data_IF_476319204210
#
_entry.id   IF_476319204210
#
_cell.length_a   1.000
_cell.length_b   1.000
_cell.length_c   1.000
_cell.angle_alpha   90.00
_cell.angle_beta   90.00
_cell.angle_gamma   90.00
#
_symmetry.space_group_name_H-M   'P 1'
#
loop_
_entity.id
_entity.type
_entity.pdbx_description
1 polymer ?
#
# COMPACT_ATOMS: atom_id res chain seq x y z
N UNK A 1 -16.95 11.93 44.94
CA UNK A 1 -17.80 11.89 44.20
C UNK A 1 -17.05 12.39 42.71
N UNK A 2 -16.95 13.13 43.03
CA UNK A 2 -16.22 14.05 41.54
C UNK A 2 -14.96 13.01 40.80
N UNK A 3 -14.16 12.52 41.15
CA UNK A 3 -13.34 11.36 40.84
C UNK A 3 -13.54 10.26 39.64
N UNK A 4 -14.43 9.73 40.78
CA UNK A 4 -15.14 8.37 39.69
C UNK A 4 -16.35 9.20 38.47
N UNK A 5 -16.99 10.34 38.22
CA UNK A 5 -17.01 10.69 37.01
C UNK A 5 -16.23 11.15 35.97
N UNK A 6 -14.83 11.60 36.44
CA UNK A 6 -13.37 11.28 35.15
C UNK A 6 -13.24 10.36 34.93
N UNK A 7 -13.61 9.12 35.47
CA UNK A 7 -13.25 7.98 35.24
C UNK A 7 -14.41 7.04 33.99
N UNK A 8 -15.06 7.57 34.65
CA UNK A 8 -15.92 6.85 33.25
C UNK A 8 -16.22 7.83 31.81
N UNK A 9 -15.83 9.41 31.89
CA UNK A 9 -15.90 9.80 30.57
C UNK A 9 -14.69 9.28 29.98
N UNK A 10 -13.26 8.81 30.19
CA UNK A 10 -12.72 8.43 29.59
C UNK A 10 -12.87 7.06 29.25
N UNK A 11 -13.73 6.58 29.82
CA UNK A 11 -13.94 5.04 29.11
C UNK A 11 -15.09 5.05 27.88
N UNK A 12 -15.48 6.25 27.44
CA UNK A 12 -16.71 6.27 26.40
C UNK A 12 -16.19 6.13 25.31
N UNK A 13 -16.20 5.24 24.44
CA UNK A 13 -15.91 4.54 23.06
C UNK A 13 -14.76 4.75 22.39
N UNK A 14 -13.98 4.20 22.92
CA UNK A 14 -13.13 3.44 21.68
C UNK A 14 -13.95 1.98 21.29
N UNK A 15 -14.66 2.18 19.77
CA UNK A 15 -14.92 1.45 18.78
C UNK A 15 -14.21 0.39 18.79
N UNK A 16 -14.01 -1.35 19.31
CA UNK A 16 -13.16 -2.23 18.71
C UNK A 16 -12.65 -2.32 17.85
N UNK A 17 -11.30 -2.99 17.84
CA UNK A 17 -10.50 -2.68 16.50
C UNK A 17 -11.16 -3.62 15.29
N UNK A 18 -12.12 -4.55 15.58
CA UNK A 18 -12.43 -5.55 15.01
C UNK A 18 -13.92 -4.81 14.18
N UNK A 19 -14.61 -3.62 14.36
CA UNK A 19 -15.35 -3.46 14.41
C UNK A 19 -14.63 -2.12 13.30
N UNK A 20 -14.00 -1.39 13.75
CA UNK A 20 -12.98 -0.20 13.13
C UNK A 20 -12.24 -0.84 12.01
N UNK A 21 -11.90 -1.76 12.03
CA UNK A 21 -11.34 -2.54 11.13
C UNK A 21 -12.78 -3.16 9.68
N UNK A 22 -14.00 -3.79 10.05
CA UNK A 22 -14.84 -3.60 9.22
C UNK A 22 -15.67 -2.76 8.38
N UNK A 23 -15.58 -1.40 9.08
CA UNK A 23 -15.75 -0.29 8.66
C UNK A 23 -15.02 0.73 8.07
N UNK A 24 -13.37 0.30 8.20
CA UNK A 24 -12.16 0.57 7.68
C UNK A 24 -12.50 -0.20 5.91
N UNK A 25 -12.82 -1.29 6.06
CA UNK A 25 -12.74 -2.27 5.25
C UNK A 25 -14.14 -2.20 3.64
N UNK A 26 -15.37 -1.69 4.64
CA UNK A 26 -16.44 -0.89 3.98
C UNK A 26 -16.05 0.15 3.01
N UNK A 27 -15.57 1.20 4.15
CA UNK A 27 -14.70 2.29 3.15
C UNK A 27 -14.13 2.15 2.06
N UNK A 28 -13.37 1.10 2.29
CA UNK A 28 -11.78 0.74 1.11
C UNK A 28 -12.68 0.91 -0.28
N UNK A 29 -14.25 -0.51 0.19
CA UNK A 29 -14.66 -1.02 -1.03
C UNK A 29 -16.03 -0.64 -1.81
N UNK A 30 -16.53 0.29 -1.12
CA UNK A 30 -17.52 1.00 -1.55
C UNK A 30 -17.63 2.54 -1.56
N UNK A 31 -16.20 2.87 -1.45
CA UNK A 31 -16.20 4.57 -1.79
C UNK A 31 -15.72 4.54 -3.19
N UNK A 32 -16.46 5.02 -4.54
CA UNK A 32 -16.21 4.88 -5.76
C UNK A 32 -14.57 5.54 -6.08
N UNK A 33 -14.31 6.79 -4.87
CA UNK A 33 -13.13 7.39 -5.57
C UNK A 33 -11.90 7.27 -4.22
N UNK A 34 -10.98 6.70 -4.78
CA UNK A 34 -9.60 6.85 -3.86
C UNK A 34 -9.72 8.17 -2.59
N UNK A 35 -9.80 9.42 -3.44
CA UNK A 35 -9.58 10.35 -2.68
C UNK A 35 -10.39 10.43 -1.68
N UNK A 36 -11.67 10.01 -1.54
CA UNK A 36 -12.48 10.46 -0.61
C UNK A 36 -12.64 8.78 0.29
N UNK A 37 -12.27 7.80 0.00
CA UNK A 37 -11.55 6.86 0.89
C UNK A 37 -10.39 7.22 1.38
N UNK A 38 -9.55 8.22 1.00
CA UNK A 38 -8.68 8.71 2.30
C UNK A 38 -8.81 9.52 3.35
N UNK A 39 -10.00 10.27 2.57
CA UNK A 39 -9.92 11.49 3.84
C UNK A 39 -11.32 10.40 4.78
N UNK A 40 -12.63 9.20 4.62
CA UNK A 40 -12.95 8.70 5.31
C UNK A 40 -12.34 7.94 6.31
N UNK A 41 -10.95 7.51 5.39
CA UNK A 41 -10.27 6.30 6.34
C UNK A 41 -9.31 7.55 7.61
N UNK A 42 -9.09 8.56 7.09
CA UNK A 42 -8.49 9.71 8.25
C UNK A 42 -9.33 9.72 9.58
N UNK A 43 -10.81 10.16 8.84
CA UNK A 43 -11.63 10.41 10.01
C UNK A 43 -12.05 9.29 10.77
N UNK A 44 -12.32 8.02 10.21
CA UNK A 44 -12.35 7.15 10.69
C UNK A 44 -11.55 6.21 11.92
N UNK A 45 -10.08 6.64 11.80
CA UNK A 45 -9.04 6.30 12.14
C UNK A 45 -8.88 7.24 13.36
N UNK A 46 -9.00 8.48 13.60
CA UNK A 46 -9.61 9.91 13.77
C UNK A 46 -8.14 10.14 14.19
N UNK A 47 -6.99 10.11 12.76
CA UNK A 47 -5.50 10.68 12.66
C UNK A 47 -5.54 12.24 12.19
N UNK A 48 -4.43 12.81 12.07
CA UNK A 48 -4.43 14.03 11.34
C UNK A 48 -4.26 14.15 9.72
N UNK A 49 -3.64 13.09 9.34
CA UNK A 49 -3.40 13.02 7.63
C UNK A 49 -2.90 11.57 7.43
N UNK A 50 -3.18 10.90 6.42
CA UNK A 50 -3.21 10.25 5.91
C UNK A 50 -2.84 10.44 4.54
N UNK A 51 -1.24 9.88 4.02
CA UNK A 51 -0.87 8.96 2.43
C UNK A 51 -0.69 8.31 2.34
N UNK A 52 -1.07 8.04 0.84
CA UNK A 52 -0.86 6.86 0.72
C UNK A 52 -0.02 6.94 -1.19
N UNK A 53 0.86 6.56 -1.26
CA UNK A 53 2.04 6.62 -2.17
C UNK A 53 2.49 5.21 -3.20
N UNK A 54 2.49 5.76 -4.20
CA UNK A 54 2.66 3.79 -4.88
C UNK A 54 3.62 4.66 -5.85
N UNK A 55 4.36 3.94 -6.34
CA UNK A 55 5.00 3.50 -7.57
C UNK A 55 5.99 2.36 -7.77
N UNK A 56 6.14 2.06 -9.13
CA UNK A 56 6.97 0.79 -9.95
C UNK A 56 7.92 0.58 -9.21
N UNK A 57 8.29 -0.67 -8.86
CA UNK A 57 10.11 -1.41 -8.79
C UNK A 57 10.74 -0.53 -9.83
N UNK A 58 12.16 0.32 -9.68
CA UNK A 58 12.98 0.88 -10.97
C UNK A 58 12.40 2.17 -11.26
N UNK A 59 11.27 2.49 -11.19
CA UNK A 59 10.73 4.25 -11.08
C UNK A 59 11.90 4.80 -9.69
N UNK A 60 12.44 5.91 -9.94
CA UNK A 60 12.83 6.33 -8.72
C UNK A 60 12.08 7.13 -7.99
N UNK A 61 12.11 6.82 -6.85
CA UNK A 61 10.65 7.20 -6.02
C UNK A 61 11.10 9.05 -5.92
N UNK A 62 11.89 9.49 -6.15
CA UNK A 62 12.42 10.69 -6.32
C UNK A 62 12.20 11.57 -7.55
N UNK A 63 11.56 10.79 -8.99
CA UNK A 63 10.62 10.80 -10.42
C UNK A 63 9.79 11.51 -10.11
N UNK A 64 9.20 12.31 -8.81
CA UNK A 64 7.90 12.94 -8.31
C UNK A 64 8.42 14.33 -9.08
N UNK A 65 9.22 14.91 -9.52
CA UNK A 65 9.80 16.43 -9.64
C UNK A 65 9.22 16.31 -10.60
N UNK A 66 9.05 15.07 -11.95
CA UNK A 66 8.48 15.32 -13.33
C UNK A 66 7.04 15.14 -13.13
N UNK A 67 6.56 14.66 -11.82
CA UNK A 67 5.07 14.33 -11.52
C UNK A 67 4.56 15.50 -11.10
N UNK A 68 5.53 16.25 -10.56
CA UNK A 68 4.72 17.48 -10.02
C UNK A 68 5.47 18.96 -10.79
N UNK A 69 5.72 18.92 -11.90
CA UNK A 69 6.11 20.26 -13.25
C UNK A 69 4.91 20.97 -13.42
N UNK A 70 3.83 20.03 -13.92
CA UNK A 70 2.52 20.44 -13.55
C UNK A 70 1.30 20.47 -13.07
N UNK A 71 2.07 20.44 -11.45
CA UNK A 71 1.14 21.37 -10.47
C UNK A 71 0.54 19.94 -9.87
N UNK A 72 0.06 20.42 -8.48
CA UNK A 72 -0.54 19.68 -7.71
C UNK A 72 -2.48 19.10 -8.39
N UNK A 73 -2.67 19.87 -8.87
CA UNK A 73 -3.98 20.23 -10.35
C UNK A 73 -3.64 18.76 -10.70
N UNK A 74 -2.77 17.86 -11.17
CA UNK A 74 -2.25 16.84 -11.96
C UNK A 74 -2.17 15.55 -11.35
N UNK A 75 -2.33 16.05 -10.22
CA UNK A 75 -1.65 14.58 -9.23
C UNK A 75 -3.11 14.18 -8.46
N UNK A 76 -4.48 15.17 -8.83
CA UNK A 76 -5.55 15.09 -8.26
C UNK A 76 -6.50 14.88 -9.70
N UNK A 77 -6.84 13.87 -10.42
CA UNK A 77 -7.77 13.50 -10.97
C UNK A 77 -7.25 13.65 -12.53
N UNK A 78 -6.70 13.41 -12.85
CA UNK A 78 -6.25 12.80 -14.54
C UNK A 78 -5.43 11.65 -14.41
N UNK A 79 -5.70 10.01 -15.09
CA UNK A 79 -4.82 9.24 -15.73
C UNK A 79 -4.16 8.47 -14.98
N UNK A 80 -3.73 7.36 -14.42
CA UNK A 80 -2.70 6.78 -13.63
C UNK A 80 -1.20 6.95 -13.78
N UNK A 81 -0.86 8.07 -13.33
CA UNK A 81 0.62 8.52 -13.35
C UNK A 81 1.04 7.47 -12.32
N UNK A 82 2.48 6.86 -12.83
CA UNK A 82 3.54 6.49 -12.01
C UNK A 82 4.46 7.82 -11.76
N UNK A 83 4.43 8.19 -10.14
CA UNK A 83 4.15 8.03 -8.77
C UNK A 83 2.29 8.14 -8.92
N UNK A 84 2.00 7.09 -8.25
CA UNK A 84 0.69 7.49 -7.68
C UNK A 84 0.57 7.76 -6.35
N UNK A 85 -0.37 9.14 -5.85
CA UNK A 85 -0.48 9.73 -4.63
C UNK A 85 -1.65 10.07 -4.33
N UNK A 86 -2.44 9.52 -2.94
CA UNK A 86 -3.76 9.96 -2.75
C UNK A 86 -3.39 10.46 -0.72
N UNK A 87 -3.48 11.90 -0.51
CA UNK A 87 -3.09 12.51 0.37
C UNK A 87 -4.18 13.43 1.05
N UNK A 88 -4.24 13.43 2.54
CA UNK A 88 -5.03 14.46 3.10
C UNK A 88 -3.98 15.79 3.98
N UNK A 89 -2.98 15.83 3.49
CA UNK A 89 -1.89 17.14 3.93
C UNK A 89 -3.04 18.08 3.48
N UNK A 90 -2.42 19.57 4.36
CA UNK A 90 -3.30 20.79 3.60
C UNK A 90 -2.21 21.02 2.84
N UNK A 91 -3.18 21.44 1.83
CA UNK A 91 -2.49 22.22 0.67
C UNK A 91 -0.86 23.44 0.46
N UNK A 92 -1.06 23.77 1.56
CA UNK A 92 -0.25 25.16 1.90
C UNK A 92 0.79 24.11 2.03
N UNK A 93 0.78 22.91 3.26
CA UNK A 93 2.60 22.35 3.53
C UNK A 93 2.79 21.51 2.30
N UNK A 94 2.18 21.29 1.07
CA UNK A 94 1.72 20.60 0.28
C UNK A 94 2.72 21.49 -1.53
N UNK A 95 2.46 22.92 -1.11
CA UNK A 95 3.00 23.90 -2.36
C UNK A 95 4.06 23.92 -1.48
N UNK A 96 4.41 24.61 -0.16
CA UNK A 96 6.09 24.39 0.58
C UNK A 96 6.68 22.91 0.13
N UNK A 97 6.18 21.71 0.27
CA UNK A 97 6.47 20.34 0.10
C UNK A 97 7.51 20.69 -1.69
N UNK A 98 7.07 20.97 -2.10
CA UNK A 98 7.06 21.26 -3.84
C UNK A 98 8.12 22.25 -4.06
N UNK A 99 7.80 23.56 -3.54
CA UNK A 99 8.80 24.40 -3.98
C UNK A 99 10.14 24.28 -2.87
N UNK A 100 10.47 23.19 -2.21
CA UNK A 100 11.32 23.27 -1.48
C UNK A 100 12.44 21.81 -2.12
N UNK A 101 11.71 21.31 -3.15
CA UNK A 101 12.37 20.30 -3.55
C UNK A 101 12.38 18.67 -2.19
N UNK A 102 11.58 18.89 -1.34
CA UNK A 102 11.46 18.58 0.00
C UNK A 102 11.45 16.77 -0.08
N UNK A 103 11.18 16.13 -1.63
CA UNK A 103 10.97 14.74 -1.85
C UNK A 103 12.51 14.06 -2.22
N UNK A 104 13.20 15.44 -2.16
CA UNK A 104 14.54 14.33 -2.42
C UNK A 104 15.48 14.48 -0.69
N UNK A 105 14.82 15.13 -0.23
CA UNK A 105 15.06 14.41 1.15
C UNK A 105 14.68 14.44 2.04
N UNK A 106 13.22 13.87 2.13
CA UNK A 106 12.31 13.21 3.01
C UNK A 106 12.65 11.63 3.45
N UNK A 107 13.37 12.00 4.57
CA UNK A 107 13.56 10.12 5.66
C UNK A 107 12.91 9.38 5.60
N UNK A 108 11.49 9.79 5.44
CA UNK A 108 10.10 9.07 5.44
C UNK A 108 9.78 8.23 4.28
N UNK A 109 9.80 8.83 2.93
CA UNK A 109 10.09 8.24 1.78
C UNK A 109 11.39 7.53 1.48
N UNK A 110 12.41 8.34 1.99
CA UNK A 110 13.55 6.81 1.60
C UNK A 110 13.81 6.16 2.90
N UNK A 111 13.27 5.89 3.88
CA UNK A 111 13.49 5.02 4.30
C UNK A 111 12.26 3.59 4.53
N UNK A 112 11.39 4.33 4.01
CA UNK A 112 9.77 3.49 3.41
C UNK A 112 9.98 2.58 2.33
N UNK A 113 11.02 3.31 1.79
CA UNK A 113 10.96 2.48 0.09
C UNK A 113 12.11 1.45 0.42
N UNK A 114 13.22 1.74 1.63
CA UNK A 114 14.23 1.19 1.80
C UNK A 114 13.29 -0.37 2.48
N UNK A 115 13.14 0.02 3.65
CA UNK A 115 12.15 -1.19 4.69
C UNK A 115 10.86 -1.97 4.32
N UNK A 116 10.45 -2.85 4.65
CA UNK A 116 9.79 -3.95 4.19
C UNK A 116 8.40 -3.95 5.30
N UNK A 117 9.23 -3.41 6.16
CA UNK A 117 8.35 -3.16 8.14
C UNK A 117 8.05 -1.76 8.31
N UNK A 118 6.76 -2.12 8.88
CA UNK A 118 6.02 -0.73 9.53
C UNK A 118 7.31 -0.35 10.57
N UNK A 119 7.00 1.06 10.41
CA UNK A 119 7.86 1.66 11.25
C UNK A 119 7.46 3.30 11.67
N UNK A 120 7.60 3.82 13.17
CA UNK A 120 7.65 4.70 13.66
C UNK A 120 8.57 5.52 13.12
N UNK A 121 8.09 7.16 12.68
CA UNK A 121 9.08 8.15 12.58
C UNK A 121 9.94 8.41 13.73
N UNK A 122 9.82 8.08 15.00
CA UNK A 122 10.82 8.26 15.69
C UNK A 122 12.00 7.10 15.66
N UNK A 123 12.22 6.05 14.85
CA UNK A 123 12.76 5.45 14.41
C UNK A 123 14.35 5.49 13.18
N UNK A 124 13.92 7.01 12.65
CA UNK A 124 14.31 7.50 11.83
C UNK A 124 15.95 8.16 11.86
N UNK A 125 16.82 7.74 11.05
CA UNK A 125 17.95 8.45 11.12
C UNK A 125 18.14 9.70 10.66
N UNK A 126 18.43 10.41 11.47
CA UNK A 126 18.62 12.17 10.36
C UNK A 126 19.83 11.77 9.91
N UNK A 127 19.93 12.31 8.57
CA UNK A 127 21.09 11.89 8.11
C UNK A 127 21.79 13.28 7.75
N UNK A 128 21.16 14.57 7.98
CA UNK A 128 21.68 15.91 7.48
C UNK A 128 21.35 16.98 7.94
N UNK A 129 21.49 18.03 8.12
CA UNK A 129 21.04 19.70 8.45
C UNK A 129 19.67 19.94 7.98
N UNK A 130 19.67 19.30 6.73
CA UNK A 130 18.67 19.39 5.54
C UNK A 130 17.38 18.10 5.92
N UNK A 131 17.71 17.27 6.11
CA UNK A 131 16.68 16.62 7.07
C UNK A 131 16.27 16.95 7.96
N UNK A 132 16.82 17.56 9.26
CA UNK A 132 16.23 18.13 10.24
C UNK A 132 15.43 19.61 10.24
N UNK A 133 16.13 20.18 9.50
CA UNK A 133 15.23 21.19 9.18
C UNK A 133 13.65 21.41 8.58
N UNK A 134 13.69 19.96 7.39
CA UNK A 134 12.21 19.53 6.86
C UNK A 134 11.31 18.89 7.83
N UNK A 135 12.15 18.29 8.80
CA UNK A 135 11.44 17.70 10.00
C UNK A 135 10.64 18.99 10.76
N UNK A 136 11.22 19.89 11.44
CA UNK A 136 10.93 21.30 11.78
C UNK A 136 9.89 21.95 10.79
N UNK A 137 9.95 22.22 9.53
CA UNK A 137 9.23 22.81 8.68
C UNK A 137 7.81 21.90 8.78
N UNK A 138 8.39 20.45 8.18
CA UNK A 138 6.86 20.07 8.53
C UNK A 138 5.60 20.37 10.05
N UNK A 139 6.34 20.22 10.85
CA UNK A 139 6.21 20.18 11.96
C UNK A 139 5.24 21.86 12.22
N UNK A 140 5.83 22.58 11.52
CA UNK A 140 5.58 24.20 11.95
C UNK A 140 4.18 24.16 10.58
N UNK A 141 3.83 23.49 9.36
CA UNK A 141 2.81 23.39 8.80
C UNK A 141 2.20 22.40 9.95
N UNK A 142 2.06 21.72 11.03
CA UNK A 142 0.89 21.07 11.49
C UNK A 142 0.98 19.50 10.87
N UNK A 143 1.68 19.00 10.36
CA UNK A 143 2.55 17.36 10.54
C UNK A 143 3.23 17.30 11.61
N UNK A 144 2.43 16.79 12.09
CA UNK A 144 2.30 16.35 13.38
C UNK A 144 3.59 15.67 13.96
N UNK A 145 4.38 15.47 15.26
CA UNK A 145 5.66 14.96 15.63
C UNK A 145 5.60 13.56 15.54
N UNK A 146 4.34 12.96 15.82
CA UNK A 146 4.28 11.35 15.80
C UNK A 146 3.97 11.01 13.87
N UNK A 147 4.23 9.62 13.69
CA UNK A 147 4.08 9.19 12.38
C UNK A 147 4.20 7.73 12.26
N UNK A 148 3.33 6.94 11.45
CA UNK A 148 3.82 5.15 11.33
C UNK A 148 3.81 5.44 9.64
N UNK A 149 4.93 4.56 9.34
CA UNK A 149 4.83 4.38 7.82
C UNK A 149 4.88 3.00 7.85
N UNK A 150 4.10 2.56 6.58
CA UNK A 150 4.13 1.20 6.18
C UNK A 150 4.08 1.00 5.16
N UNK A 151 5.34 0.34 4.76
CA UNK A 151 5.75 0.25 3.52
C UNK A 151 4.62 -1.25 2.96
N UNK A 152 4.39 -1.34 1.85
CA UNK A 152 3.73 -2.28 1.06
C UNK A 152 4.14 -2.78 -0.55
N UNK A 153 4.16 -4.09 -0.86
CA UNK A 153 5.05 -4.09 -1.78
C UNK A 153 4.22 -5.54 -2.69
N UNK A 154 3.57 -5.39 -3.84
CA UNK A 154 2.78 -6.07 -4.73
C UNK A 154 4.04 -7.48 -5.04
N UNK A 155 2.97 -8.34 -5.58
CA UNK A 155 4.00 -9.25 -6.53
C UNK A 155 4.85 -9.33 -7.97
N UNK A 156 3.42 -8.14 -7.75
CA UNK A 156 3.73 -7.49 -9.41
C UNK A 156 4.95 -6.46 -9.54
N UNK A 157 5.79 -5.84 -8.59
CA UNK A 157 7.13 -4.93 -8.29
C UNK A 157 6.28 -3.45 -8.55
N UNK A 158 5.23 -3.52 -7.56
CA UNK A 158 5.07 -2.27 -7.27
C UNK A 158 5.12 -1.96 -6.05
N UNK A 159 5.45 -0.77 -5.04
CA UNK A 159 5.73 -0.25 -4.13
C UNK A 159 5.06 0.62 -3.40
N UNK A 160 4.55 0.64 -2.32
CA UNK A 160 3.58 1.13 -1.86
C UNK A 160 4.32 1.85 -0.16
N UNK A 161 3.65 3.08 -0.10
CA UNK A 161 4.01 3.44 1.26
C UNK A 161 2.41 4.28 2.12
N UNK A 162 1.75 3.35 2.92
CA UNK A 162 1.05 4.56 3.91
C UNK A 162 1.31 4.67 4.80
N UNK A 163 1.37 6.13 4.87
CA UNK A 163 1.78 7.16 6.35
C UNK A 163 0.61 7.61 6.79
N UNK A 164 0.77 7.64 8.19
CA UNK A 164 -0.32 8.59 8.76
C UNK A 164 0.51 9.74 9.66
N UNK A 165 -0.22 10.50 10.15
CA UNK A 165 0.33 11.68 11.14
C UNK A 165 -0.29 11.89 12.24
N UNK A 166 -0.01 12.21 13.70
CA UNK A 166 -0.59 12.28 14.80
C UNK A 166 -0.01 13.25 15.63
N UNK A 167 -0.61 14.18 15.76
CA UNK A 167 0.25 15.27 16.31
C UNK A 167 -0.83 15.47 18.00
N UNK A 168 -1.43 14.50 18.68
CA UNK A 168 -1.91 14.47 19.95
C UNK A 168 -0.39 14.19 20.81
N UNK A 169 -0.68 13.79 22.24
CA UNK A 169 0.89 13.65 23.29
C UNK A 169 1.27 12.52 23.07
N UNK A 170 2.65 12.19 23.14
CA UNK A 170 2.95 10.78 22.87
C UNK A 170 2.47 9.44 23.62
N UNK A 171 1.61 10.24 24.92
CA UNK A 171 1.11 8.61 25.27
C UNK A 171 -0.18 7.96 24.69
N UNK A 172 -0.84 8.95 23.95
CA UNK A 172 -2.40 8.95 22.84
C UNK A 172 -1.32 8.12 21.95
N UNK A 173 -0.49 8.87 21.48
CA UNK A 173 0.29 7.79 20.17
C UNK A 173 0.69 6.39 20.26
N UNK A 174 0.99 6.43 21.51
CA UNK A 174 1.63 4.68 21.88
C UNK A 174 0.63 3.70 22.06
N UNK A 175 -0.36 4.29 22.58
CA UNK A 175 -1.71 3.79 22.77
C UNK A 175 -2.36 3.50 21.39
N UNK A 176 -2.22 4.39 20.76
CA UNK A 176 -2.99 4.46 19.33
C UNK A 176 -2.45 2.99 18.46
N UNK A 177 -1.14 3.33 18.67
CA UNK A 177 -0.17 3.02 17.77
C UNK A 177 -0.24 1.07 18.01
N UNK A 178 -0.66 0.68 19.71
CA UNK A 178 -0.75 -0.47 19.84
C UNK A 178 -1.94 -1.38 19.74
N UNK A 179 -3.10 -0.94 20.11
CA UNK A 179 -4.22 -1.23 19.49
C UNK A 179 -4.32 -1.29 17.92
N UNK A 180 -3.71 0.15 17.18
CA UNK A 180 -4.29 -0.16 15.72
C UNK A 180 -3.25 -0.16 14.42
N UNK A 181 -1.99 -0.70 14.60
CA UNK A 181 -0.89 -1.17 13.99
C UNK A 181 -1.64 -2.28 13.04
N UNK A 182 -2.00 -3.67 13.76
CA UNK A 182 -2.36 -4.63 12.89
C UNK A 182 -3.16 -4.26 11.70
N UNK A 183 -4.16 -3.81 12.26
CA UNK A 183 -5.72 -3.10 11.36
C UNK A 183 -5.41 -1.85 10.30
N UNK A 184 -3.78 -1.08 10.33
CA UNK A 184 -3.15 -0.48 9.54
C UNK A 184 -2.44 -0.99 8.67
N UNK A 185 -2.04 -2.20 8.78
CA UNK A 185 -1.22 -3.14 7.96
C UNK A 185 -2.34 -3.73 6.90
N UNK A 186 -3.22 -3.95 7.57
CA UNK A 186 -4.28 -4.91 6.81
C UNK A 186 -4.95 -3.74 5.72
N UNK A 187 -5.52 -2.08 6.17
CA UNK A 187 -6.11 -1.08 5.74
C UNK A 187 -4.90 -1.08 4.46
N UNK A 188 -3.29 -0.96 4.57
CA UNK A 188 -2.52 -0.15 3.71
C UNK A 188 -2.37 -1.62 2.83
N UNK A 189 -2.59 -2.60 2.84
CA UNK A 189 -2.64 -3.46 2.06
C UNK A 189 -3.82 -4.07 1.06
N UNK A 190 -5.15 -3.50 1.65
CA UNK A 190 -6.18 -3.33 1.25
C UNK A 190 -6.39 -2.23 0.11
N UNK A 191 -5.88 -1.17 0.48
CA UNK A 191 -5.99 0.11 -0.19
C UNK A 191 -4.48 -0.36 -1.43
N UNK A 192 -3.74 -0.58 -1.33
CA UNK A 192 -2.62 -1.07 -2.43
C UNK A 192 -2.86 -1.81 -3.78
N UNK A 193 -4.15 -3.27 -2.88
CA UNK A 193 -4.56 -4.02 -3.94
C UNK A 193 -5.46 -3.36 -4.91
N UNK A 194 -6.66 -2.53 -4.36
CA UNK A 194 -7.29 -1.77 -5.18
C UNK A 194 -7.05 -0.78 -5.92
N UNK A 195 -5.74 0.17 -5.39
CA UNK A 195 -5.21 1.07 -6.77
C UNK A 195 -4.04 0.03 -7.55
N UNK A 196 -3.59 -1.11 -7.38
CA UNK A 196 -3.19 -1.66 -8.29
C UNK A 196 -3.83 -2.50 -9.37
N UNK A 197 -5.55 -2.41 -8.57
CA UNK A 197 -6.34 -3.37 -9.72
C UNK A 197 -7.02 -2.12 -10.96
N UNK A 198 -7.03 -0.84 -9.83
CA UNK A 198 -7.96 0.08 -10.65
C UNK A 198 -7.05 0.88 -11.16
N UNK A 199 -5.94 1.18 -10.76
CA UNK A 199 -4.96 2.14 -11.11
C UNK A 199 -4.03 1.56 -12.60
N UNK A 200 -3.47 0.44 -11.98
CA UNK A 200 -2.30 0.46 -12.73
C UNK A 200 -2.67 -0.97 -13.87
N UNK A 201 -4.23 -1.33 -13.81
CA UNK A 201 -4.53 -2.32 -14.39
C UNK A 201 -4.09 -4.21 -14.36
N UNK A 202 -3.35 -4.03 -13.06
CA UNK A 202 -2.31 -5.18 -13.24
C UNK A 202 -3.02 -6.46 -12.03
N UNK A 203 -4.14 -6.44 -12.24
CA UNK A 203 -4.64 -7.43 -11.64
C UNK A 203 -4.82 -8.63 -12.26
N UNK A 204 -4.23 -8.48 -13.99
CA UNK A 204 -3.97 -9.77 -14.69
C UNK A 204 -2.59 -10.24 -13.91
N UNK A 205 -2.72 -11.44 -13.68
CA UNK A 205 -1.14 -12.19 -12.92
C UNK A 205 -0.69 -12.11 -14.71
N UNK A 206 0.43 -11.78 -15.28
CA UNK A 206 1.33 -12.11 -16.42
C UNK A 206 2.19 -13.61 -16.02
N UNK A 207 1.39 -14.18 -16.78
CA UNK A 207 2.00 -15.38 -16.84
C UNK A 207 2.75 -15.60 -18.11
N UNK A 208 3.89 -16.14 -18.15
CA UNK A 208 4.78 -16.51 -19.46
C UNK A 208 4.35 -17.62 -20.28
N UNK A 209 4.50 -17.51 -21.57
CA UNK A 209 3.88 -18.38 -22.52
C UNK A 209 3.74 -19.71 -21.88
N UNK A 210 5.34 -19.96 -21.34
CA UNK A 210 5.51 -21.63 -21.14
C UNK A 210 4.82 -21.92 -19.56
N UNK A 211 4.07 -21.21 -18.74
CA UNK A 211 4.03 -20.67 -17.87
C UNK A 211 2.37 -21.16 -17.90
N UNK A 212 1.61 -20.85 -19.00
CA UNK A 212 0.08 -20.59 -19.83
C UNK A 212 -0.09 -21.94 -20.15
N UNK A 213 1.30 -22.52 -20.91
CA UNK A 213 1.43 -23.85 -22.04
C UNK A 213 0.79 -25.26 -21.09
N UNK A 214 1.73 -24.82 -19.59
CA UNK A 214 1.67 -25.58 -18.74
C UNK A 214 0.53 -26.01 -18.01
N UNK A 215 -0.08 -24.75 -17.89
CA UNK A 215 -1.55 -24.75 -17.25
C UNK A 215 -2.58 -24.86 -17.70
N UNK A 216 -2.28 -24.48 -19.33
CA UNK A 216 -3.29 -25.35 -20.27
C UNK A 216 -3.22 -27.02 -19.99
N UNK A 217 -2.34 -27.47 -20.15
CA UNK A 217 -2.35 -28.58 -20.35
C UNK A 217 -2.37 -29.88 -18.70
N UNK A 218 -2.69 -28.85 -17.74
CA UNK A 218 -2.80 -29.33 -16.31
C UNK A 218 -4.56 -29.31 -16.39
N UNK A 219 -5.01 -28.09 -17.34
CA UNK A 219 -6.54 -28.09 -17.71
C UNK A 219 -7.42 -29.16 -18.62
N UNK A 220 -6.38 -29.72 -19.17
CA UNK A 220 -6.60 -30.94 -19.58
C UNK A 220 -6.14 -32.93 -19.02
N UNK A 221 -6.39 -32.49 -18.11
CA UNK A 221 -5.90 -33.40 -16.70
C UNK A 221 -4.32 -34.08 -16.95
N UNK A 222 -3.76 -33.46 -17.37
CA UNK A 222 -1.96 -33.78 -17.83
C UNK A 222 -1.33 -33.67 -16.12
N UNK A 223 -0.60 -34.39 -16.14
CA UNK A 223 0.40 -34.42 -15.69
C UNK A 223 1.82 -33.81 -15.36
N UNK A 224 2.76 -33.31 -14.54
CA UNK A 224 4.05 -32.54 -15.22
C UNK A 224 5.13 -33.50 -15.83
N UNK A 225 5.20 -34.76 -15.50
CA UNK A 225 5.89 -35.76 -16.85
C UNK A 225 5.04 -36.07 -17.90
N UNK A 226 3.83 -35.90 -18.30
CA UNK A 226 2.98 -35.73 -19.09
C UNK A 226 3.57 -34.55 -20.03
N UNK A 227 3.43 -33.12 -19.16
CA UNK A 227 3.63 -32.09 -20.07
C UNK A 227 5.25 -32.23 -20.12
N UNK A 228 6.22 -32.62 -19.56
CA UNK A 228 7.79 -32.55 -19.82
C UNK A 228 7.95 -33.29 -21.40
N UNK A 229 7.02 -34.34 -21.26
CA UNK A 229 7.11 -34.61 -22.52
C UNK A 229 6.54 -34.45 -23.75
N UNK A 230 5.28 -33.77 -24.02
CA UNK A 230 4.57 -32.81 -24.67
C UNK A 230 5.48 -31.93 -25.16
N UNK A 231 6.18 -30.78 -24.28
CA UNK A 231 6.78 -30.19 -24.59
C UNK A 231 7.93 -30.21 -24.66
N UNK A 232 8.41 -30.82 -24.61
CA UNK A 232 10.22 -31.54 -24.63
C UNK A 232 10.90 -30.87 -23.39
N UNK A 233 10.45 -30.80 -22.44
CA UNK A 233 11.51 -30.16 -21.80
C UNK A 233 11.58 -31.48 -20.06
N UNK A 234 12.55 -31.22 -19.33
CA UNK A 234 12.39 -31.60 -17.77
C UNK A 234 11.52 -31.76 -17.41
N UNK A 235 11.08 -33.08 -16.45
CA UNK A 235 9.65 -33.26 -15.73
C UNK A 235 9.80 -31.81 -14.56
N UNK A 236 11.45 -31.63 -14.17
CA UNK A 236 11.96 -30.44 -13.49
C UNK A 236 11.15 -29.05 -13.52
N UNK A 237 11.65 -29.22 -14.65
CA UNK A 237 11.03 -27.23 -15.08
C UNK A 237 9.79 -27.32 -15.47
N UNK A 238 8.97 -28.29 -16.11
CA UNK A 238 7.43 -28.59 -16.14
C UNK A 238 6.77 -28.30 -14.78
N UNK A 239 7.58 -29.00 -13.45
CA UNK A 239 7.00 -28.71 -12.76
C UNK A 239 7.14 -26.89 -12.18
N UNK A 240 8.70 -26.43 -12.43
CA UNK A 240 9.01 -24.95 -12.19
C UNK A 240 8.21 -23.74 -12.69
N UNK A 241 7.50 -24.40 -13.79
CA UNK A 241 6.36 -23.33 -14.65
C UNK A 241 5.24 -23.82 -13.80
N UNK A 242 4.60 -24.52 -13.36
CA UNK A 242 3.43 -24.58 -12.33
C UNK A 242 3.65 -24.27 -11.44
N UNK A 243 4.69 -24.04 -10.71
CA UNK A 243 4.98 -23.52 -9.58
C UNK A 243 4.99 -22.18 -9.29
N UNK A 244 5.56 -21.72 -10.51
CA UNK A 244 5.76 -20.10 -10.92
C UNK A 244 4.38 -19.96 -11.11
N UNK A 245 3.77 -20.19 -12.12
CA UNK A 245 2.14 -20.18 -12.47
C UNK A 245 0.91 -19.59 -11.37
N UNK A 246 1.58 -20.74 -9.92
CA UNK A 246 0.86 -20.52 -8.75
C UNK A 246 1.25 -19.92 -7.96
N UNK A 247 2.42 -19.44 -8.16
CA UNK A 247 2.72 -18.41 -7.23
C UNK A 247 1.97 -16.82 -7.70
N UNK A 248 2.50 -16.40 -9.03
CA UNK A 248 1.48 -15.46 -9.58
C UNK A 248 0.13 -15.43 -9.58
N UNK A 249 -0.57 -16.73 -9.53
CA UNK A 249 -1.97 -16.46 -9.62
C UNK A 249 -1.94 -16.54 -8.43
N UNK A 250 -1.50 -16.73 -6.99
CA UNK A 250 -1.73 -16.52 -5.28
C UNK A 250 -2.74 -17.80 -5.18
N UNK A 251 -2.34 -19.26 -6.21
CA UNK A 251 -2.84 -20.01 -5.88
C UNK A 251 -1.93 -21.33 -5.23
N UNK A 252 -2.90 -22.29 -4.02
CA UNK A 252 -2.07 -23.18 -3.60
C UNK A 252 -1.55 -24.42 -4.04
N UNK A 253 -2.90 -24.78 -4.93
CA UNK A 253 -2.93 -26.37 -6.15
C UNK A 253 -2.71 -25.57 -7.53
N UNK A 254 -2.50 -26.45 -8.27
CA UNK A 254 -2.65 -26.66 -9.48
C UNK A 254 -4.16 -26.11 -10.33
N UNK A 255 -4.89 -26.92 -9.63
CA UNK A 255 -6.44 -26.95 -9.76
C UNK A 255 -7.37 -25.67 -9.38
N UNK A 256 -6.69 -24.68 -8.02
CA UNK A 256 -7.30 -23.94 -8.06
C UNK A 256 -6.40 -22.26 -9.26
N UNK A 257 -5.11 -22.75 -9.61
CA UNK A 257 -4.71 -21.98 -10.62
C UNK A 257 -4.67 -21.88 -12.13
N UNK A 258 -5.76 -23.10 -12.47
CA UNK A 258 -6.66 -23.56 -13.82
C UNK A 258 -7.72 -22.83 -13.75
N UNK A 259 -8.99 -22.78 -12.77
CA UNK A 259 -9.93 -22.30 -11.88
C UNK A 259 -9.88 -20.63 -12.19
N UNK A 260 -8.90 -20.10 -11.81
CA UNK A 260 -8.26 -18.87 -11.59
C UNK A 260 -8.05 -17.86 -13.03
N UNK A 261 -7.32 -19.14 -13.22
CA UNK A 261 -6.89 -18.34 -15.02
C UNK A 261 -7.83 -18.08 -16.01
N UNK A 262 -8.74 -19.26 -15.86
CA UNK A 262 -9.86 -19.39 -16.56
C UNK A 262 -11.13 -17.94 -16.68
N UNK A 263 -10.88 -17.83 -15.41
CA UNK A 263 -11.97 -16.68 -14.59
C UNK A 263 -11.02 -15.25 -14.90
N UNK A 264 -10.00 -15.16 -14.96
CA UNK A 264 -9.25 -14.32 -15.61
C UNK A 264 -9.27 -13.80 -16.78
N UNK A 265 -9.64 -15.07 -17.75
CA UNK A 265 -9.64 -14.87 -19.16
C UNK A 265 -7.72 -14.97 -19.95
N UNK A 266 -7.15 -15.80 -18.77
CA UNK A 266 -5.98 -15.69 -19.32
C UNK A 266 -5.93 -16.86 -20.35
N UNK A 267 -6.51 -17.92 -20.06
CA UNK A 267 -6.69 -19.52 -20.28
C UNK A 267 -7.79 -19.69 -21.27
N UNK A 268 -8.07 -20.05 -22.37
CA UNK A 268 -9.40 -20.46 -22.73
C UNK A 268 -9.07 -22.43 -23.00
N UNK A 269 -10.44 -22.30 -22.41
CA UNK A 269 -10.25 -23.99 -22.25
C UNK A 269 -10.88 -24.78 -23.83
#
# INVERSE_FOLDING_TARGET
MVERRRLDEDMATSVPDDERRQDAFSIIDNTPEMEATIVKLRDLLNIDHLVYYSSKVGVSPFALDQAFEHGIEHLVGRQPADPYIRLTYPASWMNRYLQMGYVHIDPVVREGFLRTLPFDWSELKIQSAAEASFLADALAHGIGPHGLCIPVQSKHGHRALLSISFSRSEKEWMNFIKTTQPTLIQIANRIHRRVVSEVFGEDRPHLAMRELECLSWVARGKEATDIAIILNISSHTARDYLKSARYKLDCVTSAQAVSKAVKLRLLIL
#
